data_IF_637186578161
#
_entry.id   IF_637186578161
#
_cell.length_a   1.000
_cell.length_b   1.000
_cell.length_c   1.000
_cell.angle_alpha   90.00
_cell.angle_beta   90.00
_cell.angle_gamma   90.00
#
_symmetry.space_group_name_H-M   'P 1'
#
loop_
_entity.id
_entity.type
_entity.pdbx_description
1 polymer ?
#
# COMPACT_ATOMS: atom_id res chain seq x y z
N UNK A 1 -9.16 -4.17 -11.73
CA UNK A 1 -8.73 -5.21 -10.15
C UNK A 1 -8.85 -7.00 -11.27
N UNK A 2 -10.13 -7.38 -11.13
CA UNK A 2 -10.51 -8.73 -11.33
C UNK A 2 -9.64 -9.42 -12.76
N UNK A 3 -8.64 -8.75 -13.23
CA UNK A 3 -7.60 -9.93 -14.23
C UNK A 3 -6.41 -10.13 -13.13
N UNK A 4 -5.92 -9.15 -12.16
CA UNK A 4 -5.20 -9.86 -11.17
C UNK A 4 -5.26 -9.50 -10.22
N UNK A 5 -4.72 -10.19 -9.51
CA UNK A 5 -5.06 -10.87 -7.65
C UNK A 5 -3.98 -10.42 -6.83
N UNK A 6 -3.48 -9.51 -6.64
CA UNK A 6 -2.24 -9.03 -6.24
C UNK A 6 -2.50 -9.43 -4.61
N UNK A 7 -1.21 -9.48 -3.84
CA UNK A 7 -1.21 -9.72 -2.82
C UNK A 7 -1.20 -8.47 -1.82
N UNK A 8 -0.26 -7.97 -2.47
CA UNK A 8 0.22 -7.02 -1.42
C UNK A 8 -0.10 -5.81 -2.44
N UNK A 9 -0.91 -4.03 -1.51
CA UNK A 9 -0.84 -3.63 -2.35
C UNK A 9 -0.62 -1.82 -1.94
N UNK A 10 -0.24 -0.80 -2.41
CA UNK A 10 0.50 -0.21 -1.43
C UNK A 10 -0.30 1.30 -2.19
N UNK A 11 -0.21 2.24 -1.26
CA UNK A 11 -0.97 3.21 -1.23
C UNK A 11 -0.22 4.41 -0.98
N UNK A 12 0.56 5.21 -1.22
CA UNK A 12 1.64 6.83 -1.13
C UNK A 12 0.70 7.66 -1.20
N UNK A 13 0.47 8.10 0.52
CA UNK A 13 -0.38 9.18 0.71
C UNK A 13 0.48 10.05 1.60
N UNK A 14 0.21 11.40 2.24
CA UNK A 14 0.75 12.30 3.35
C UNK A 14 -0.23 11.81 4.32
N UNK A 15 0.47 11.96 5.24
CA UNK A 15 0.14 12.30 6.83
C UNK A 15 -1.04 13.71 6.88
N UNK A 16 -2.21 13.49 6.85
CA UNK A 16 -3.05 14.73 7.23
C UNK A 16 -3.56 15.32 5.66
N UNK A 17 -3.87 14.14 4.74
CA UNK A 17 -4.05 14.61 3.26
C UNK A 17 -5.52 15.56 3.03
N UNK A 18 -5.35 16.55 3.01
CA UNK A 18 -6.77 17.27 2.36
C UNK A 18 -7.11 17.05 1.48
N UNK A 19 -7.04 16.13 0.21
CA UNK A 19 -7.28 15.85 -0.64
C UNK A 19 -8.45 14.66 -0.53
N UNK A 20 -8.50 14.00 0.72
CA UNK A 20 -9.31 12.81 1.04
C UNK A 20 -8.71 11.48 0.45
N UNK A 21 -7.71 11.71 0.20
CA UNK A 21 -6.94 10.42 0.16
C UNK A 21 -6.36 9.44 0.84
N UNK A 22 -6.38 8.07 0.95
CA UNK A 22 -7.47 7.60 -0.10
C UNK A 22 -8.82 7.60 0.15
N UNK A 23 -9.93 7.23 -0.66
CA UNK A 23 -11.22 7.36 -0.54
C UNK A 23 -11.67 5.87 -0.21
N UNK A 24 -12.43 5.60 0.89
CA UNK A 24 -13.24 4.71 0.49
C UNK A 24 -13.61 3.78 -0.53
N UNK A 25 -13.72 4.39 -1.91
CA UNK A 25 -13.82 3.64 -2.72
C UNK A 25 -12.85 2.91 -3.05
N UNK A 26 -11.78 3.34 -3.21
CA UNK A 26 -10.34 3.19 -3.39
C UNK A 26 -10.28 1.70 -2.37
N UNK A 27 -10.22 2.26 -1.29
CA UNK A 27 -10.19 1.12 0.00
C UNK A 27 -10.88 -0.28 -0.42
N UNK A 28 -12.53 0.06 -0.68
CA UNK A 28 -13.34 -1.29 -0.94
C UNK A 28 -12.52 -2.34 -2.41
N UNK A 29 -11.75 -1.54 -3.39
CA UNK A 29 -11.29 -1.94 -4.54
C UNK A 29 -10.15 -3.00 -3.92
N UNK A 30 -9.62 -2.56 -2.95
CA UNK A 30 -8.35 -3.04 -2.36
C UNK A 30 -8.52 -4.02 -1.43
N UNK A 31 -9.85 -4.17 -0.98
CA UNK A 31 -10.14 -5.07 -0.15
C UNK A 31 -9.06 -6.49 0.20
N UNK A 32 -9.01 -6.95 -0.96
CA UNK A 32 -8.42 -8.38 -1.60
C UNK A 32 -7.52 -8.67 -1.04
N UNK A 33 -6.42 -7.33 -1.07
CA UNK A 33 -4.77 -7.55 -0.78
C UNK A 33 -4.07 -6.46 0.46
N UNK A 34 -3.35 -7.08 1.04
CA UNK A 34 -3.16 -6.21 2.10
C UNK A 34 -2.26 -5.05 1.60
N UNK A 35 -3.20 -3.98 2.18
CA UNK A 35 -2.31 -2.49 1.89
C UNK A 35 -1.32 -1.92 2.94
N UNK A 36 -0.38 -1.77 2.08
CA UNK A 36 0.68 -0.78 3.01
C UNK A 36 0.02 0.66 2.84
N UNK A 37 0.49 1.78 3.83
CA UNK A 37 0.17 3.45 3.66
C UNK A 37 1.49 4.03 4.05
N UNK A 38 1.66 4.70 3.12
CA UNK A 38 2.92 5.90 3.49
C UNK A 38 2.50 6.81 4.82
N UNK A 39 1.43 6.90 4.58
CA UNK A 39 1.37 8.02 5.37
C UNK A 39 0.74 7.29 7.32
N UNK A 40 0.26 5.95 7.15
CA UNK A 40 0.72 5.36 8.49
C UNK A 40 1.90 4.50 8.71
N UNK A 41 1.96 3.98 7.93
CA UNK A 41 3.50 2.67 8.00
C UNK A 41 4.87 3.26 7.53
N UNK A 42 4.79 4.87 7.48
CA UNK A 42 5.83 5.61 7.19
C UNK A 42 6.45 4.71 5.64
N UNK A 43 7.74 5.00 5.87
CA UNK A 43 8.46 4.65 4.59
C UNK A 43 8.89 3.15 4.29
N UNK A 44 7.94 2.66 3.37
CA UNK A 44 7.88 1.09 2.23
C UNK A 44 9.02 0.50 1.77
N UNK A 45 9.94 -0.18 1.98
CA UNK A 45 10.79 -0.63 1.03
C UNK A 45 10.86 -1.55 0.86
N UNK A 46 11.04 -1.86 -0.65
CA UNK A 46 10.68 -3.34 -1.18
C UNK A 46 11.80 -3.73 -1.68
N UNK A 47 12.16 -4.53 -1.71
CA UNK A 47 13.16 -5.21 -2.17
C UNK A 47 13.58 -6.67 -2.69
N UNK A 48 13.42 -6.35 -4.06
CA UNK A 48 13.00 -7.23 -4.89
C UNK A 48 14.24 -8.51 -4.98
N UNK A 49 14.24 -9.47 -4.69
CA UNK A 49 15.21 -10.83 -4.80
C UNK A 49 15.05 -11.96 -6.37
N UNK A 50 15.59 -12.40 -6.42
CA UNK A 50 15.74 -13.68 -7.56
C UNK A 50 14.54 -14.49 -7.49
N UNK A 51 14.01 -14.57 -6.02
CA UNK A 51 13.10 -15.80 -5.63
C UNK A 51 11.87 -15.22 -5.36
N UNK A 52 11.67 -13.86 -5.53
CA UNK A 52 10.46 -13.08 -4.47
C UNK A 52 10.74 -11.62 -4.65
N UNK A 53 10.19 -11.18 -3.18
CA UNK A 53 10.48 -9.76 -3.04
C UNK A 53 10.03 -9.66 -1.32
N UNK A 54 10.77 -8.86 -0.54
CA UNK A 54 10.53 -8.39 1.01
C UNK A 54 10.09 -7.35 1.03
N UNK A 55 9.28 -7.03 1.86
CA UNK A 55 8.86 -5.51 2.37
C UNK A 55 8.96 -5.21 3.76
N UNK A 56 9.58 -4.18 3.75
CA UNK A 56 9.96 -3.35 5.30
C UNK A 56 9.28 -1.87 5.60
N UNK A 57 8.58 -2.11 6.30
CA UNK A 57 8.09 -0.49 7.11
C UNK A 57 8.88 0.52 8.01
N UNK A 58 8.71 1.31 7.90
CA UNK A 58 9.59 2.04 9.20
C UNK A 58 8.62 2.88 9.31
N UNK A 59 8.12 3.19 10.96
CA UNK A 59 7.15 3.74 11.23
C UNK A 59 8.09 5.64 11.45
N UNK A 60 7.34 6.36 11.21
CA UNK A 60 7.94 7.97 10.86
C UNK A 60 8.06 9.17 12.17
#
# INVERSE_FOLDING_TARGET
INKINPKNCIISDGKNNRYGHPTESVLNILNNCHVYRTDKDGSIKVEITKTGYKIKTFEP
#
